data_IF_274261143460
#
_entry.id   IF_274261143460
#
_cell.length_a   1.000
_cell.length_b   1.000
_cell.length_c   1.000
_cell.angle_alpha   90.00
_cell.angle_beta   90.00
_cell.angle_gamma   90.00
#
_symmetry.space_group_name_H-M   'P 1'
#
loop_
_entity.id
_entity.type
_entity.pdbx_description
1 polymer ?
#
# COMPACT_ATOMS: atom_id res chain seq x y z
N UNK A 1 2.10 5.18 -25.97
CA UNK A 1 2.88 4.08 -24.73
C UNK A 1 1.80 2.93 -24.03
N UNK A 2 1.72 1.82 -24.28
CA UNK A 2 0.48 1.06 -23.93
C UNK A 2 2.05 0.44 -23.34
N UNK A 3 1.30 1.04 -21.47
CA UNK A 3 2.59 -0.09 -20.83
C UNK A 3 1.90 -1.83 -20.46
N UNK A 4 2.93 -2.78 -20.93
CA UNK A 4 2.41 -4.17 -20.68
C UNK A 4 2.59 -4.18 -19.36
N UNK A 5 1.63 -4.40 -18.49
CA UNK A 5 1.66 -5.10 -17.72
C UNK A 5 2.36 -5.85 -17.12
N UNK A 6 3.99 -6.49 -16.61
CA UNK A 6 4.69 -6.97 -17.00
C UNK A 6 4.54 -8.24 -15.52
N UNK A 7 3.71 -9.35 -15.80
CA UNK A 7 3.29 -9.92 -14.33
C UNK A 7 4.91 -10.62 -13.33
N UNK A 8 4.85 -9.81 -12.48
CA UNK A 8 5.78 -9.80 -11.69
C UNK A 8 5.11 -10.90 -10.25
N UNK A 9 5.85 -11.96 -10.38
CA UNK A 9 5.76 -13.11 -9.34
C UNK A 9 6.46 -12.18 -8.08
N UNK A 10 5.36 -11.67 -7.56
CA UNK A 10 6.05 -11.73 -6.30
C UNK A 10 6.29 -12.98 -5.19
N UNK A 11 7.21 -13.69 -5.00
CA UNK A 11 7.36 -14.16 -3.95
C UNK A 11 6.29 -15.78 -4.31
N UNK A 12 5.64 -16.25 -4.96
CA UNK A 12 5.03 -17.11 -5.33
C UNK A 12 3.65 -16.57 -5.25
N UNK A 13 3.01 -15.46 -5.38
CA UNK A 13 1.30 -14.69 -5.31
C UNK A 13 1.72 -14.87 -6.90
N UNK A 14 0.00 -15.51 -7.62
CA UNK A 14 0.60 -15.22 -8.86
C UNK A 14 -0.57 -14.69 -9.89
N UNK A 15 -1.32 -13.72 -8.53
CA UNK A 15 -2.14 -12.96 -9.08
C UNK A 15 -2.59 -11.75 -8.75
N UNK A 16 -2.22 -10.79 -9.78
CA UNK A 16 -2.16 -9.38 -9.51
C UNK A 16 -3.49 -8.70 -9.62
N UNK A 17 -4.27 -7.70 -8.78
CA UNK A 17 -5.29 -7.29 -9.16
C UNK A 17 -5.32 -5.83 -10.09
N UNK A 18 -6.57 -5.94 -10.38
CA UNK A 18 -6.46 -4.48 -11.02
C UNK A 18 -6.55 -3.06 -10.64
N UNK A 19 -5.81 -2.14 -11.23
CA UNK A 19 -6.06 -0.49 -10.81
C UNK A 19 -6.69 -0.05 -10.33
N UNK A 20 -8.12 -0.67 -11.04
CA UNK A 20 -9.67 0.04 -10.65
C UNK A 20 -9.99 -0.34 -8.78
N UNK A 21 -9.95 -1.24 -8.43
CA UNK A 21 -10.00 -1.86 -6.91
C UNK A 21 -9.57 -1.11 -5.92
N UNK A 22 -8.48 -0.35 -6.64
CA UNK A 22 -7.04 0.22 -5.83
C UNK A 22 -7.24 1.81 -5.87
N UNK A 23 -8.04 2.20 -6.57
CA UNK A 23 -8.23 3.93 -6.71
C UNK A 23 -8.31 4.30 -5.07
N UNK A 24 -9.57 3.76 -4.48
CA UNK A 24 -9.66 4.70 -3.28
C UNK A 24 -8.72 4.45 -1.92
N UNK A 25 -7.99 3.52 -1.68
CA UNK A 25 -7.08 2.90 -0.96
C UNK A 25 -5.94 4.14 -1.93
N UNK A 26 -5.42 4.07 -2.57
CA UNK A 26 -4.77 5.16 -3.16
C UNK A 26 -4.99 6.15 -3.14
N UNK A 27 -6.33 7.08 -3.00
CA UNK A 27 -6.13 8.58 -3.13
C UNK A 27 -6.24 8.73 -1.13
N UNK A 28 -6.78 8.06 -0.69
CA UNK A 28 -6.59 7.92 0.85
C UNK A 28 -4.92 7.89 1.37
N UNK A 29 -4.14 7.23 1.06
CA UNK A 29 -2.47 6.98 1.02
C UNK A 29 -1.47 7.96 0.43
N UNK A 30 -1.87 8.54 -0.85
CA UNK A 30 -1.47 9.83 -1.38
C UNK A 30 -1.67 11.19 -0.50
N UNK A 31 -2.84 11.32 0.35
CA UNK A 31 -2.76 12.36 1.09
C UNK A 31 -2.49 12.63 2.55
N UNK A 32 -1.61 11.62 2.95
CA UNK A 32 -0.67 10.65 4.33
C UNK A 32 0.51 10.32 3.97
N UNK A 33 1.11 10.93 4.95
CA UNK A 33 2.51 10.95 5.02
C UNK A 33 2.38 9.52 6.07
N UNK A 34 2.51 8.14 5.90
CA UNK A 34 2.11 7.55 6.47
C UNK A 34 3.46 6.71 6.78
N UNK A 35 4.13 6.45 7.80
CA UNK A 35 5.32 6.07 8.29
C UNK A 35 5.04 4.22 8.31
N UNK A 36 6.36 3.27 8.50
CA UNK A 36 6.38 2.21 8.59
C UNK A 36 5.38 1.47 10.25
N UNK A 37 5.33 2.31 11.24
CA UNK A 37 4.74 1.93 12.30
C UNK A 37 3.64 1.99 12.13
N UNK A 38 2.83 3.28 11.30
CA UNK A 38 1.49 3.60 11.11
C UNK A 38 0.92 2.05 10.24
N UNK A 39 1.81 1.78 9.09
CA UNK A 39 1.46 0.87 8.26
C UNK A 39 1.15 -0.45 9.29
N UNK A 40 2.25 -1.22 10.20
CA UNK A 40 2.10 -1.56 10.76
C UNK A 40 0.56 -1.70 11.74
N UNK A 41 0.29 -0.35 12.15
CA UNK A 41 -0.57 -0.38 12.93
C UNK A 41 -1.94 -0.58 12.16
N UNK A 42 -2.22 -0.07 10.97
CA UNK A 42 -3.22 -0.23 9.71
C UNK A 42 -3.62 -1.14 9.67
N UNK A 43 -2.38 -2.27 9.69
CA UNK A 43 -2.35 -4.11 9.45
C UNK A 43 -3.18 -4.69 10.42
N UNK A 44 -2.32 -4.45 11.75
CA UNK A 44 -3.31 -5.29 13.06
C UNK A 44 -5.07 -4.58 13.27
N UNK A 45 -4.92 -3.56 12.88
CA UNK A 45 -6.02 -2.66 13.47
C UNK A 45 -7.16 -3.75 12.35
N UNK A 46 -6.99 -3.86 10.96
CA UNK A 46 -7.82 -4.39 9.84
C UNK A 46 -7.79 -6.12 10.52
N UNK A 47 -6.90 -6.54 10.57
CA UNK A 47 -6.99 -7.94 11.36
C UNK A 47 -5.45 -8.13 12.29
N UNK A 48 -5.75 -8.48 13.13
CA UNK A 48 -4.93 -8.85 14.51
C UNK A 48 -3.77 -9.91 13.85
N UNK A 49 -3.87 -10.77 13.25
CA UNK A 49 -2.87 -11.88 12.56
C UNK A 49 -2.27 -11.26 11.03
N UNK A 50 -2.42 -9.40 10.63
CA UNK A 50 -1.99 -9.70 9.54
C UNK A 50 -0.23 -9.32 10.00
N UNK A 51 0.25 -9.46 8.86
CA UNK A 51 1.86 -9.14 9.04
C UNK A 51 2.48 -8.21 8.50
N UNK A 52 3.85 -7.45 9.16
CA UNK A 52 3.63 -5.97 7.90
C UNK A 52 5.73 -6.74 8.04
N UNK A 53 5.62 -6.13 7.00
CA UNK A 53 7.58 -6.00 6.99
C UNK A 53 7.84 -5.18 5.76
N UNK A 54 8.98 -4.74 6.01
CA UNK A 54 9.79 -3.72 5.05
C UNK A 54 10.73 -4.38 3.99
N UNK A 55 11.17 -4.32 2.66
CA UNK A 55 12.33 -5.03 1.71
C UNK A 55 11.61 -5.91 0.94
N UNK A 56 10.12 -6.54 1.06
CA UNK A 56 9.81 -7.15 -0.47
C UNK A 56 10.64 -6.85 -1.71
N UNK A 57 11.15 -7.67 -2.00
CA UNK A 57 11.99 -7.54 -3.26
C UNK A 57 11.06 -8.61 -4.54
N UNK A 58 10.68 -7.39 -5.54
CA UNK A 58 10.33 -7.98 -7.04
C UNK A 58 11.39 -8.85 -7.68
N UNK A 59 11.28 -9.47 -8.37
CA UNK A 59 12.27 -10.79 -8.84
C UNK A 59 12.88 -9.58 -9.73
N UNK A 60 12.62 -8.66 -10.52
CA UNK A 60 13.48 -7.54 -10.95
C UNK A 60 14.87 -6.67 -9.78
N UNK A 61 14.71 -6.85 -8.59
CA UNK A 61 15.32 -6.30 -8.03
C UNK A 61 14.54 -4.88 -7.71
N UNK A 62 14.05 -4.14 -8.12
CA UNK A 62 13.14 -3.03 -7.04
C UNK A 62 12.49 -3.34 -6.03
N UNK A 63 13.41 -2.69 -4.90
CA UNK A 63 12.44 -2.82 -3.59
C UNK A 63 12.91 -1.28 -2.68
N UNK A 64 11.68 -0.88 -2.21
CA UNK A 64 11.53 -0.10 -1.55
C UNK A 64 9.44 0.33 -0.76
N UNK A 65 9.16 -0.51 -0.30
CA UNK A 65 8.13 -1.23 -0.14
C UNK A 65 7.76 -1.46 1.32
N UNK A 66 6.45 -1.00 2.03
CA UNK A 66 5.97 -1.54 2.90
C UNK A 66 4.93 -2.60 2.36
N UNK A 67 4.81 -3.70 3.07
CA UNK A 67 3.98 -4.97 2.72
C UNK A 67 3.15 -5.22 3.79
N UNK A 68 2.25 -5.61 3.34
CA UNK A 68 0.99 -5.83 4.56
C UNK A 68 0.28 -7.13 4.18
N UNK A 69 0.50 -8.19 4.94
CA UNK A 69 0.27 -9.78 4.73
C UNK A 69 -0.65 -9.89 5.43
N UNK A 70 -2.46 -10.45 4.60
CA UNK A 70 -3.38 -10.90 5.17
C UNK A 70 -3.30 -12.65 4.84
N UNK A 71 -4.12 -13.51 5.81
CA UNK A 71 -4.83 -14.38 5.52
C UNK A 71 -5.96 -14.54 5.24
N UNK A 72 -6.92 -15.02 4.25
CA UNK A 72 -8.07 -14.56 4.20
C UNK A 72 -8.93 -16.04 3.71
N UNK A 73 -9.61 -17.10 4.62
CA UNK A 73 -9.67 -18.21 4.20
C UNK A 73 -8.91 -19.18 4.55
N UNK A 74 -8.36 -19.43 2.92
CA UNK A 74 -7.45 -20.15 2.38
C UNK A 74 -6.29 -19.73 1.14
N UNK A 75 -6.47 -18.72 1.72
CA UNK A 75 -5.22 -17.72 0.30
C UNK A 75 -4.65 -16.59 1.24
N UNK A 76 -3.47 -16.42 0.93
CA UNK A 76 -2.54 -15.39 1.35
C UNK A 76 -2.62 -13.76 0.20
N UNK A 77 -2.64 -12.94 1.18
CA UNK A 77 -3.57 -12.00 0.20
C UNK A 77 -2.29 -10.59 0.21
N UNK A 78 -1.20 -10.03 -0.41
CA UNK A 78 -0.40 -8.81 0.12
C UNK A 78 -0.86 -7.62 -0.73
N UNK A 79 -0.86 -6.18 0.23
CA UNK A 79 -0.70 -4.94 -0.05
C UNK A 79 0.41 -4.23 0.09
N UNK A 80 1.18 -4.09 -1.32
CA UNK A 80 2.29 -2.87 -1.38
C UNK A 80 2.25 -1.55 -1.29
N UNK A 81 2.80 -1.21 -0.09
CA UNK A 81 2.75 0.34 -0.73
C UNK A 81 3.66 0.82 -0.45
N UNK A 82 3.79 1.95 -1.69
CA UNK A 82 5.04 2.78 -1.99
C UNK A 82 5.93 3.19 -0.78
N UNK A 83 7.10 3.40 -0.69
CA UNK A 83 8.04 3.85 0.68
C UNK A 83 7.59 5.81 0.25
N UNK A 84 8.08 5.74 -0.81
CA UNK A 84 8.26 7.52 -1.05
C UNK A 84 7.53 8.20 -2.48
N UNK A 85 6.35 8.95 -2.38
CA UNK A 85 6.38 9.81 -3.39
C UNK A 85 6.96 10.67 -3.20
N UNK A 86 7.92 11.13 -4.26
CA UNK A 86 8.63 12.61 -4.29
C UNK A 86 7.57 13.31 -4.94
N UNK A 87 6.81 13.84 -3.61
CA UNK A 87 6.15 15.54 -3.70
C UNK A 87 6.84 16.21 -4.48
N UNK A 88 7.70 16.71 -4.01
CA UNK A 88 8.74 17.79 -4.69
C UNK A 88 9.03 17.38 -6.10
N UNK A 89 9.61 16.59 -6.49
CA UNK A 89 10.02 16.13 -7.80
C UNK A 89 8.92 15.30 -8.49
N UNK A 90 7.88 15.95 -9.67
CA UNK A 90 6.59 15.18 -10.49
C UNK A 90 7.58 14.09 -11.00
N UNK A 91 8.80 14.53 -11.89
CA UNK A 91 9.03 14.12 -13.10
C UNK A 91 9.79 12.27 -12.35
N UNK A 92 10.01 12.43 -10.81
CA UNK A 92 10.74 11.17 -10.08
C UNK A 92 9.59 10.62 -9.46
N UNK A 93 8.08 11.00 -9.62
CA UNK A 93 6.77 10.04 -9.37
C UNK A 93 6.66 9.29 -10.74
N UNK A 94 7.19 7.88 -10.22
CA UNK A 94 7.12 6.67 -10.83
C UNK A 94 5.66 6.72 -10.78
N UNK A 95 5.26 5.70 -11.39
CA UNK A 95 3.44 5.13 -10.87
C UNK A 95 3.86 3.65 -10.20
N UNK A 96 3.91 4.36 -8.68
CA UNK A 96 3.98 3.32 -7.06
C UNK A 96 2.51 3.42 -6.76
N UNK A 97 1.76 2.88 -7.51
CA UNK A 97 0.34 2.69 -6.83
C UNK A 97 0.57 1.69 -6.27
N UNK A 98 -0.65 1.66 -4.83
CA UNK A 98 -0.52 0.29 -3.92
C UNK A 98 -0.81 -0.54 -5.14
N UNK A 99 -0.36 -1.69 -4.50
CA UNK A 99 -0.05 -2.96 -5.58
C UNK A 99 -0.74 -4.17 -4.43
N UNK A 100 -1.57 -5.00 -5.17
CA UNK A 100 -2.25 -5.70 -4.45
C UNK A 100 -2.19 -7.40 -5.37
N UNK A 101 -1.87 -8.25 -4.35
CA UNK A 101 -1.59 -9.55 -5.03
C UNK A 101 -2.27 -11.10 -3.87
N UNK A 102 -2.52 -11.92 -4.67
CA UNK A 102 -2.88 -13.11 -4.08
C UNK A 102 -2.18 -14.39 -4.45
N UNK A 103 -1.98 -15.60 -3.55
CA UNK A 103 -2.15 -17.09 -3.69
C UNK A 103 -2.81 -17.66 -4.61
N UNK A 104 -3.62 -16.90 -4.66
CA UNK A 104 -5.10 -17.81 -4.92
C UNK A 104 -6.13 -16.88 -5.67
N UNK A 105 -6.92 -17.15 -6.68
CA UNK A 105 -7.94 -16.40 -7.22
C UNK A 105 -8.91 -16.07 -5.83
N UNK A 106 -9.31 -14.51 -5.11
CA UNK A 106 -10.05 -14.38 -4.75
C UNK A 106 -11.81 -13.86 -5.28
N UNK A 107 -12.77 -13.76 -5.16
CA UNK A 107 -14.03 -12.88 -5.52
C UNK A 107 -13.30 -11.51 -5.26
N UNK A 108 -13.79 -11.00 -6.21
CA UNK A 108 -13.11 -9.35 -5.99
C UNK A 108 -13.74 -8.43 -5.23
N UNK A 109 -14.88 -8.71 -5.01
CA UNK A 109 -15.36 -8.35 -3.60
C UNK A 109 -14.81 -8.52 -2.26
N UNK A 110 -14.41 -9.65 -1.96
CA UNK A 110 -13.74 -9.99 -0.63
C UNK A 110 -12.44 -9.17 -0.86
N UNK A 111 -11.84 -8.85 -2.12
CA UNK A 111 -10.56 -7.82 -1.80
C UNK A 111 -11.04 -6.51 -1.83
N UNK A 112 -12.17 -5.62 -2.52
CA UNK A 112 -12.49 -4.28 -2.24
C UNK A 112 -13.10 -4.34 -0.58
N UNK A 113 -13.45 -4.99 0.05
CA UNK A 113 -13.66 -5.18 1.39
C UNK A 113 -12.53 -4.78 2.27
N UNK A 114 -11.30 -5.58 1.43
CA UNK A 114 -9.95 -5.56 2.99
C UNK A 114 -9.26 -4.13 2.32
N UNK A 115 -9.36 -4.06 1.28
CA UNK A 115 -8.93 -2.61 0.78
C UNK A 115 -9.66 -1.50 1.50
N UNK A 116 -11.09 -1.59 1.86
CA UNK A 116 -11.86 -0.19 1.75
C UNK A 116 -11.64 -0.34 3.57
N UNK A 117 -11.39 -1.61 4.47
CA UNK A 117 -10.93 -1.25 5.59
C UNK A 117 -9.56 -0.83 5.62
N UNK A 118 -8.68 -1.37 4.84
CA UNK A 118 -7.37 -0.68 5.00
C UNK A 118 -7.52 1.00 4.94
N UNK A 119 -8.20 1.53 3.96
CA UNK A 119 -8.23 3.09 3.33
C UNK A 119 -9.26 3.75 4.92
N UNK A 120 -10.02 2.83 5.37
CA UNK A 120 -10.46 3.39 6.37
C UNK A 120 -9.55 3.42 7.88
N UNK A 121 -8.73 2.57 8.37
CA UNK A 121 -7.95 2.45 9.34
C UNK A 121 -6.95 3.48 8.70
N UNK A 122 -6.43 3.75 7.67
CA UNK A 122 -5.44 4.42 6.62
C UNK A 122 -6.10 6.14 7.00
N UNK A 123 -7.42 6.52 6.78
CA UNK A 123 -8.28 8.02 7.34
C UNK A 123 -8.60 8.00 8.23
N UNK A 124 -8.35 7.43 9.46
CA UNK A 124 -8.34 7.46 10.95
C UNK A 124 -7.16 8.01 11.39
N UNK A 125 -5.95 7.81 10.93
CA UNK A 125 -4.52 8.37 11.56
C UNK A 125 -4.26 9.58 11.09
N UNK A 126 -4.52 10.48 11.76
CA UNK A 126 -4.38 11.90 11.74
C UNK A 126 -2.88 12.05 11.64
N UNK A 127 -2.46 12.94 10.91
CA UNK A 127 -1.27 13.46 10.73
C UNK A 127 -0.94 14.03 12.24
N UNK A 128 0.24 13.97 12.74
CA UNK A 128 0.83 14.35 13.93
C UNK A 128 1.05 16.28 13.28
N UNK A 129 0.34 17.41 13.60
CA UNK A 129 0.31 18.40 13.33
C UNK A 129 1.39 18.68 13.09
N UNK A 130 1.94 19.11 11.99
CA UNK A 130 3.70 20.22 11.58
C UNK A 130 3.18 21.34 12.85
N UNK A 131 3.83 20.90 13.90
CA UNK A 131 4.03 22.38 14.73
C UNK A 131 4.47 23.02 14.26
N UNK A 132 3.78 24.32 14.32
CA UNK A 132 3.23 25.54 14.21
C UNK A 132 5.13 25.83 13.61
N UNK A 133 5.34 26.23 12.12
CA UNK A 133 6.57 27.52 11.55
C UNK A 133 6.16 28.94 12.20
N UNK A 134 6.27 28.97 13.56
CA UNK A 134 6.35 30.03 14.52
C UNK A 134 7.86 30.74 13.09
N UNK A 135 6.87 31.31 12.41
CA UNK A 135 7.73 32.69 12.04
C UNK A 135 7.99 33.94 12.96
N UNK A 136 9.27 33.69 13.34
CA UNK A 136 10.23 34.86 14.09
C UNK A 136 9.95 35.94 13.08
N UNK A 137 9.37 36.99 12.56
CA UNK A 137 9.68 38.29 12.48
C UNK A 137 10.67 38.51 12.93
N UNK A 138 12.36 39.05 12.58
CA UNK A 138 13.08 39.75 12.91
C UNK A 138 13.08 41.38 11.94
#
# INVERSE_FOLDING_TARGET
MTYEMTQTGLEGFVVQYPCEIIDHLNRVWNVRSLNNDILAEIGKAVSPGAKHSLNGKTEDGYSWYGKLEYKIGCANVVVLFPWSQDWNNPETQMDRSINVYSDKKLPVKVIENLLERIAYQAALRTEPQQKNRTFRLI
#
